data_IF_255570765311
#
_entry.id   IF_255570765311
#
_cell.length_a   1.000
_cell.length_b   1.000
_cell.length_c   1.000
_cell.angle_alpha   90.00
_cell.angle_beta   90.00
_cell.angle_gamma   90.00
#
_symmetry.space_group_name_H-M   'P 1'
#
loop_
_entity.id
_entity.type
_entity.pdbx_description
1 polymer ?
#
# COMPACT_ATOMS: atom_id res chain seq x y z
N UNK A 1 22.07 -1.12 5.34
CA UNK A 1 21.56 -2.42 5.12
C UNK A 1 20.40 -1.99 4.68
N UNK A 2 19.30 -3.03 3.69
CA UNK A 2 17.66 -2.53 3.55
C UNK A 2 17.01 -3.21 4.78
N UNK A 3 15.75 -2.48 4.56
CA UNK A 3 15.05 -3.00 5.89
C UNK A 3 14.01 -2.76 5.91
N UNK A 4 12.63 -3.31 6.19
CA UNK A 4 11.74 -3.64 6.08
C UNK A 4 11.09 -3.48 7.93
N UNK A 5 10.66 -2.20 8.59
CA UNK A 5 10.74 -2.32 9.80
C UNK A 5 9.78 -1.29 10.04
N UNK A 6 8.31 -2.07 9.96
CA UNK A 6 6.88 -1.41 10.22
C UNK A 6 6.33 -1.67 11.66
N UNK A 7 6.83 -2.55 12.37
CA UNK A 7 5.67 -3.01 13.08
C UNK A 7 6.07 -2.27 14.23
N UNK A 8 5.07 -2.35 14.98
CA UNK A 8 5.09 -1.09 16.57
C UNK A 8 5.60 -2.16 17.48
N UNK A 9 5.93 -1.18 18.72
CA UNK A 9 6.62 -2.24 19.60
C UNK A 9 5.21 -3.15 20.30
N UNK A 10 5.60 -3.64 21.05
CA UNK A 10 4.61 -3.82 22.19
C UNK A 10 3.95 -3.23 22.91
N UNK A 11 4.20 -2.09 23.60
CA UNK A 11 3.32 -1.09 24.51
C UNK A 11 2.14 -0.42 23.64
N UNK A 12 2.61 -0.09 22.26
CA UNK A 12 1.58 0.37 21.05
C UNK A 12 0.81 -1.25 21.02
N UNK A 13 1.27 -1.65 20.68
CA UNK A 13 0.23 -3.36 20.30
C UNK A 13 -0.96 -3.71 21.86
N UNK A 14 0.01 -3.19 22.69
CA UNK A 14 -0.96 -3.68 23.68
C UNK A 14 -2.63 -2.59 23.77
N UNK A 15 -2.23 -1.25 23.33
CA UNK A 15 -3.42 -0.55 22.88
C UNK A 15 -4.55 -0.96 22.45
N UNK A 16 -4.39 -1.76 21.14
CA UNK A 16 -5.42 -2.45 20.79
C UNK A 16 -6.28 -3.67 21.14
N UNK A 17 -5.63 -4.26 22.32
CA UNK A 17 -6.55 -4.61 23.66
C UNK A 17 -7.99 -4.06 23.69
N UNK A 18 -8.53 -5.10 24.06
CA UNK A 18 -10.21 -4.81 24.49
C UNK A 18 -10.38 -3.75 25.44
N UNK A 19 -10.80 -2.70 25.09
CA UNK A 19 -11.38 -1.62 26.26
C UNK A 19 -10.30 -0.85 26.39
N UNK A 20 -9.14 -0.72 25.50
CA UNK A 20 -7.91 0.41 25.21
C UNK A 20 -8.36 1.27 24.30
N UNK A 21 -7.63 2.22 24.49
CA UNK A 21 -7.83 3.58 23.72
C UNK A 21 -7.79 2.66 22.03
N UNK A 22 -6.80 2.43 21.67
CA UNK A 22 -6.51 1.99 20.30
C UNK A 22 -7.68 0.88 19.89
N UNK A 23 -8.19 0.29 20.61
CA UNK A 23 -9.18 -1.01 20.09
C UNK A 23 -10.17 -0.70 19.40
N UNK A 24 -10.93 0.71 19.53
CA UNK A 24 -12.14 1.76 18.73
C UNK A 24 -11.49 1.96 16.94
N UNK A 25 -9.88 1.52 16.88
CA UNK A 25 -9.37 1.64 15.41
C UNK A 25 -10.06 0.83 14.22
N UNK A 26 -10.28 -0.43 15.24
CA UNK A 26 -10.75 -1.51 14.21
C UNK A 26 -12.63 -1.84 13.84
N UNK A 27 -13.17 -0.65 14.44
CA UNK A 27 -14.46 -0.42 13.89
C UNK A 27 -14.62 0.90 13.20
N UNK A 28 -13.62 1.77 12.71
CA UNK A 28 -14.15 2.70 12.76
C UNK A 28 -15.03 2.74 11.00
N UNK A 29 -16.10 3.46 11.19
CA UNK A 29 -17.05 3.38 10.16
C UNK A 29 -16.63 4.86 8.77
N UNK A 30 -16.76 4.56 7.84
CA UNK A 30 -16.67 5.62 6.18
C UNK A 30 -18.14 6.08 7.02
N UNK A 31 -17.97 7.69 7.26
CA UNK A 31 -18.90 8.27 6.87
C UNK A 31 -19.81 8.08 5.08
N UNK A 32 -21.01 8.25 4.82
CA UNK A 32 -21.90 8.14 3.98
C UNK A 32 -21.39 9.19 3.01
N UNK A 33 -20.74 10.06 3.16
CA UNK A 33 -20.65 11.40 2.42
C UNK A 33 -19.48 11.01 1.47
N UNK A 34 -18.47 10.19 1.69
CA UNK A 34 -17.46 9.29 1.34
C UNK A 34 -18.12 8.18 0.51
N UNK A 35 -18.64 8.37 -0.92
CA UNK A 35 -19.73 7.55 -1.69
C UNK A 35 -18.88 6.16 -2.34
N UNK A 36 -19.16 5.14 -1.81
CA UNK A 36 -18.25 3.88 -2.62
C UNK A 36 -16.69 3.61 -2.31
N UNK A 37 -16.33 4.73 -1.01
CA UNK A 37 -15.72 4.91 -0.16
C UNK A 37 -16.03 3.73 0.84
N UNK A 38 -15.10 2.21 1.17
CA UNK A 38 -15.22 0.99 1.71
C UNK A 38 -14.90 0.86 3.31
N UNK A 39 -13.93 1.48 3.47
CA UNK A 39 -12.78 1.65 4.87
C UNK A 39 -12.12 2.61 4.84
N UNK A 40 -11.77 3.10 6.01
CA UNK A 40 -10.59 3.93 6.37
C UNK A 40 -9.89 2.91 6.87
N UNK A 41 -8.30 3.28 6.21
CA UNK A 41 -7.42 2.07 6.24
C UNK A 41 -6.06 2.24 7.26
N UNK A 42 -5.94 1.77 8.11
CA UNK A 42 -5.03 1.71 9.26
C UNK A 42 -4.17 0.96 8.99
N UNK A 43 -2.68 1.92 9.39
CA UNK A 43 -1.64 1.29 8.75
C UNK A 43 -0.32 1.47 9.70
N UNK A 44 0.60 0.84 9.93
CA UNK A 44 1.65 0.59 11.04
C UNK A 44 3.01 0.95 10.21
N UNK A 45 3.33 1.93 10.66
CA UNK A 45 4.53 2.48 10.25
C UNK A 45 5.85 2.79 11.21
N UNK A 46 7.07 3.34 10.79
CA UNK A 46 8.18 3.19 11.48
C UNK A 46 7.92 4.37 12.27
N UNK A 47 8.94 4.00 13.71
CA UNK A 47 9.05 4.76 14.86
C UNK A 47 7.79 4.84 15.24
N UNK A 48 6.94 3.67 15.73
CA UNK A 48 5.73 3.42 16.07
C UNK A 48 4.81 4.47 16.20
N UNK A 49 4.21 4.34 14.67
CA UNK A 49 3.46 5.64 14.06
C UNK A 49 2.21 4.94 13.91
N UNK A 50 1.01 5.14 14.03
CA UNK A 50 -0.20 4.71 13.12
C UNK A 50 -0.57 5.75 12.31
N UNK A 51 -1.20 5.03 11.12
CA UNK A 51 -1.71 6.21 10.05
C UNK A 51 -2.82 5.91 10.13
N UNK A 52 -4.26 6.65 9.76
CA UNK A 52 -5.11 6.81 9.35
C UNK A 52 -5.23 7.27 7.79
N UNK A 53 -5.57 6.19 7.10
CA UNK A 53 -6.20 6.83 5.65
C UNK A 53 -7.77 6.76 5.12
N UNK A 54 -7.69 8.07 4.23
CA UNK A 54 -8.76 8.05 3.42
C UNK A 54 -8.71 8.49 1.83
N UNK A 55 -8.76 6.93 1.14
CA UNK A 55 -8.10 6.91 -0.13
C UNK A 55 -6.71 7.05 -0.01
N UNK A 56 -6.40 7.41 -1.12
CA UNK A 56 -5.10 7.73 -1.60
C UNK A 56 -4.08 8.99 -0.39
N UNK A 57 -4.66 9.54 0.85
CA UNK A 57 -4.26 10.54 1.73
C UNK A 57 -4.36 9.98 2.84
N UNK A 58 -3.37 10.24 3.61
CA UNK A 58 -3.42 10.34 5.40
C UNK A 58 -3.99 11.82 5.88
N UNK A 59 -5.31 10.69 6.79
CA UNK A 59 -5.76 11.98 7.59
C UNK A 59 -5.35 12.18 9.16
N UNK A 60 -4.54 10.76 9.62
CA UNK A 60 -4.01 11.30 11.04
C UNK A 60 -2.84 10.46 11.05
N UNK A 61 -1.77 11.05 11.95
CA UNK A 61 -0.66 10.06 12.68
C UNK A 61 -1.26 10.20 14.06
N UNK A 62 -0.92 8.77 14.48
CA UNK A 62 -0.97 8.35 16.00
C UNK A 62 0.30 7.78 16.46
N UNK A 63 0.95 8.29 17.73
CA UNK A 63 2.24 7.97 17.82
C UNK A 63 2.74 7.79 18.98
N UNK A 64 3.10 6.95 19.45
CA UNK A 64 3.52 6.63 20.96
C UNK A 64 4.46 7.65 21.55
N UNK A 65 4.22 7.99 22.75
CA UNK A 65 4.97 9.25 23.72
C UNK A 65 4.49 8.33 25.13
N UNK A 66 5.98 8.11 25.56
CA UNK A 66 6.07 7.53 27.34
C UNK A 66 4.68 7.27 27.87
N UNK A 67 3.80 7.98 28.38
CA UNK A 67 2.60 7.62 29.24
C UNK A 67 1.13 7.62 28.35
N UNK A 68 1.74 7.86 26.96
CA UNK A 68 0.03 8.26 26.01
C UNK A 68 0.43 7.97 24.36
N UNK A 69 -0.14 9.01 23.39
CA UNK A 69 0.05 8.88 22.21
C UNK A 69 -0.01 10.20 22.07
N UNK A 70 0.16 10.92 20.91
CA UNK A 70 0.20 12.09 20.11
C UNK A 70 -0.26 11.82 19.06
N UNK A 71 -1.57 12.86 18.89
CA UNK A 71 -2.39 12.48 17.29
C UNK A 71 -1.88 14.27 16.79
N UNK A 72 -1.57 14.12 15.40
CA UNK A 72 -1.27 14.74 14.61
C UNK A 72 -2.62 15.11 13.20
N UNK A 73 -2.42 15.57 12.55
CA UNK A 73 -3.62 15.50 11.74
C UNK A 73 -2.08 15.97 10.40
N UNK A 74 -2.66 15.88 9.30
CA UNK A 74 -1.75 15.84 8.37
C UNK A 74 -1.88 17.56 7.64
N UNK A 75 -0.65 18.38 7.26
CA UNK A 75 -0.85 19.83 7.16
C UNK A 75 -2.20 20.32 6.37
N UNK A 76 -2.68 19.44 5.62
CA UNK A 76 -3.75 19.74 4.65
C UNK A 76 -4.84 20.22 5.49
N UNK A 77 -5.08 18.92 6.53
CA UNK A 77 -6.61 19.03 7.56
C UNK A 77 -6.46 19.65 8.76
N UNK A 78 -5.32 20.07 8.72
CA UNK A 78 -4.84 20.29 10.69
C UNK A 78 -5.18 21.87 10.91
N UNK A 79 -5.37 22.90 9.53
CA UNK A 79 -6.15 23.99 9.84
C UNK A 79 -8.17 24.07 10.23
N UNK A 80 -8.53 22.58 9.70
CA UNK A 80 -10.13 22.77 10.19
C UNK A 80 -10.03 22.70 11.61
N UNK A 81 -11.59 22.63 11.74
CA UNK A 81 -12.02 23.06 13.01
C UNK A 81 -12.51 21.31 13.88
N UNK A 82 -12.62 20.88 12.85
CA UNK A 82 -13.03 19.23 13.44
C UNK A 82 -11.55 18.59 14.10
N UNK A 83 -10.47 19.49 13.43
CA UNK A 83 -9.11 18.56 13.82
C UNK A 83 -8.39 19.10 15.54
N UNK A 84 -9.08 19.85 15.66
CA UNK A 84 -8.36 21.17 16.82
C UNK A 84 -8.55 19.90 18.34
N UNK A 85 -9.45 19.25 18.41
CA UNK A 85 -9.78 18.65 19.29
C UNK A 85 -9.15 17.31 19.32
N UNK A 86 -9.06 16.39 18.31
CA UNK A 86 -8.28 15.20 18.34
C UNK A 86 -6.71 16.19 18.63
N UNK A 87 -6.36 16.87 17.78
CA UNK A 87 -4.81 17.05 17.95
C UNK A 87 -4.26 17.30 19.30
N UNK A 88 -3.95 16.47 20.06
CA UNK A 88 -3.43 16.97 21.42
C UNK A 88 -2.61 15.65 21.64
N UNK A 89 -2.27 15.44 23.12
CA UNK A 89 -1.72 14.37 23.79
C UNK A 89 -2.79 13.51 24.41
N UNK A 90 -3.18 12.42 24.32
CA UNK A 90 -4.02 11.89 24.96
C UNK A 90 -3.16 10.41 25.97
N UNK A 91 -2.95 10.81 27.10
CA UNK A 91 -2.48 10.01 28.27
C UNK A 91 -3.69 8.46 27.97
N UNK A 92 -2.82 7.69 28.61
CA UNK A 92 -3.44 6.30 28.57
C UNK A 92 -4.07 6.43 29.74
N UNK A 93 -5.33 6.67 30.19
CA UNK A 93 -6.33 6.77 31.23
C UNK A 93 -7.50 6.18 30.79
N UNK A 94 -8.16 5.50 32.20
CA UNK A 94 -9.66 5.00 32.12
C UNK A 94 -10.49 5.45 31.33
N UNK A 95 -10.70 7.16 31.67
CA UNK A 95 -11.78 8.10 31.14
C UNK A 95 -11.21 8.21 30.20
N UNK A 96 -9.67 8.68 29.47
CA UNK A 96 -9.37 9.10 28.32
C UNK A 96 -10.27 8.34 26.70
N UNK A 97 -10.53 6.64 27.12
CA UNK A 97 -10.80 5.97 25.75
C UNK A 97 -11.47 6.60 25.42
N UNK A 98 -12.82 6.85 26.10
CA UNK A 98 -14.33 7.57 25.86
C UNK A 98 -14.34 8.73 25.27
N UNK A 99 -13.29 9.99 25.34
CA UNK A 99 -12.86 10.88 25.30
C UNK A 99 -12.54 10.72 24.20
N UNK A 100 -11.60 10.34 23.62
CA UNK A 100 -10.75 9.69 22.12
C UNK A 100 -11.42 9.45 21.36
N UNK A 101 -12.31 8.66 21.67
CA UNK A 101 -13.27 7.69 20.51
C UNK A 101 -14.31 8.65 19.94
N UNK A 102 -14.97 9.71 20.84
CA UNK A 102 -15.33 11.25 20.30
C UNK A 102 -15.21 12.03 19.71
N UNK A 103 -13.74 12.07 20.42
CA UNK A 103 -13.11 13.41 19.21
C UNK A 103 -12.49 12.69 18.10
N UNK A 104 -11.82 11.54 18.39
CA UNK A 104 -11.89 10.81 16.17
C UNK A 104 -13.43 10.33 15.51
N UNK A 105 -14.22 9.84 16.34
CA UNK A 105 -15.49 9.92 15.44
C UNK A 105 -15.67 10.83 15.13
N UNK A 106 -15.77 12.65 15.47
CA UNK A 106 -15.91 14.06 15.32
C UNK A 106 -15.10 14.19 14.34
N UNK A 107 -13.78 14.09 14.45
CA UNK A 107 -12.97 14.34 13.15
C UNK A 107 -13.57 13.50 12.31
N UNK A 108 -13.68 12.23 12.36
CA UNK A 108 -13.75 11.43 10.67
C UNK A 108 -14.78 11.65 10.18
N UNK A 109 -16.05 12.15 10.78
CA UNK A 109 -16.93 12.74 10.53
C UNK A 109 -17.32 13.64 9.70
N UNK A 110 -16.04 14.54 10.32
CA UNK A 110 -16.65 16.26 9.70
C UNK A 110 -15.22 16.79 8.96
N UNK A 111 -14.02 15.55 9.16
CA UNK A 111 -12.79 16.08 8.31
C UNK A 111 -13.21 16.46 6.38
N UNK A 112 -12.84 17.40 5.92
CA UNK A 112 -13.18 17.73 4.69
C UNK A 112 -12.12 16.97 3.57
N UNK A 113 -12.43 16.40 3.11
CA UNK A 113 -11.15 15.92 1.87
C UNK A 113 -11.64 15.80 0.93
N UNK A 114 -10.54 16.36 0.21
CA UNK A 114 -10.60 16.46 -1.85
C UNK A 114 -11.05 15.10 -2.53
N UNK A 115 -12.13 15.54 -2.98
CA UNK A 115 -12.52 14.12 -3.93
C UNK A 115 -11.48 13.41 -4.55
N UNK A 116 -10.21 14.29 -5.31
CA UNK A 116 -9.29 13.48 -5.75
C UNK A 116 -8.40 12.58 -4.99
N UNK A 117 -8.39 12.45 -3.76
CA UNK A 117 -8.05 11.66 -3.01
C UNK A 117 -9.01 9.87 -2.87
N UNK A 118 -9.95 10.50 -2.77
CA UNK A 118 -11.03 9.23 -2.37
C UNK A 118 -11.51 8.97 -3.45
N UNK A 119 -12.00 9.28 -4.20
CA UNK A 119 -12.55 8.68 -5.67
C UNK A 119 -11.54 8.12 -6.53
N UNK A 120 -12.23 7.58 -7.41
CA UNK A 120 -11.69 6.72 -8.28
C UNK A 120 -10.48 6.01 -7.93
N UNK A 121 -8.99 5.93 -7.89
CA UNK A 121 -7.96 4.92 -7.76
C UNK A 121 -7.84 5.13 -6.04
N UNK A 122 -8.43 5.79 -5.21
CA UNK A 122 -7.90 6.12 -4.09
C UNK A 122 -10.19 5.12 -3.68
N UNK A 123 -10.96 4.78 -4.27
CA UNK A 123 -11.73 4.31 -3.99
C UNK A 123 -11.66 2.49 -4.61
N UNK A 124 -10.52 3.04 -5.41
CA UNK A 124 -10.11 1.50 -6.05
C UNK A 124 -9.22 0.64 -5.15
N UNK A 125 -8.25 1.25 -4.29
CA UNK A 125 -7.37 0.67 -3.77
C UNK A 125 -7.77 0.57 -2.40
N UNK A 126 -8.67 0.66 -1.60
CA UNK A 126 -9.62 0.64 -0.38
C UNK A 126 -10.22 -0.68 -0.75
N UNK A 127 -11.35 -0.97 -1.89
CA UNK A 127 -11.62 -1.78 -2.02
C UNK A 127 -11.03 -3.11 -2.43
N UNK A 128 -9.72 -2.98 -2.68
CA UNK A 128 -8.54 -4.28 -2.76
C UNK A 128 -8.29 -4.51 -1.24
N UNK A 129 -7.65 -3.32 -0.43
CA UNK A 129 -7.25 -3.53 0.97
C UNK A 129 -8.38 -4.01 1.59
N UNK A 130 -10.05 -3.92 1.59
CA UNK A 130 -10.62 -4.35 1.96
C UNK A 130 -10.52 -5.81 1.53
N UNK A 131 -10.78 -6.36 0.60
CA UNK A 131 -11.69 -7.45 0.11
C UNK A 131 -10.29 -8.62 0.00
N UNK A 132 -8.79 -7.84 0.03
CA UNK A 132 -7.82 -8.82 0.25
C UNK A 132 -6.86 -8.66 1.08
N UNK A 133 -7.45 -7.85 2.47
CA UNK A 133 -6.71 -7.29 3.48
C UNK A 133 -7.72 -7.45 4.35
N UNK A 134 -8.25 -6.99 5.57
CA UNK A 134 -9.02 -6.92 6.35
C UNK A 134 -10.29 -8.08 6.57
N UNK A 135 -10.97 -7.93 4.96
CA UNK A 135 -12.04 -9.17 4.75
C UNK A 135 -11.44 -10.56 4.50
N UNK A 136 -10.29 -10.95 3.89
CA UNK A 136 -9.63 -11.48 3.27
C UNK A 136 -10.11 -13.66 3.76
N UNK A 137 -10.14 -14.01 2.91
CA UNK A 137 -10.74 -15.14 2.76
C UNK A 137 -10.43 -16.14 1.82
N UNK A 138 -10.27 -17.68 2.52
CA UNK A 138 -9.25 -18.35 1.97
C UNK A 138 -9.78 -18.94 0.47
N UNK A 139 -10.63 -18.42 -0.18
CA UNK A 139 -11.32 -18.31 -1.53
C UNK A 139 -10.79 -17.52 -2.63
N UNK A 140 -9.51 -16.46 -1.88
CA UNK A 140 -8.81 -15.73 -2.36
C UNK A 140 -7.37 -16.35 -2.19
N UNK A 141 -6.53 -15.80 -3.56
CA UNK A 141 -5.22 -16.39 -3.83
C UNK A 141 -3.87 -16.08 -3.21
N UNK A 142 -4.61 -14.61 -2.33
CA UNK A 142 -3.21 -14.15 -1.82
C UNK A 142 -3.60 -12.86 -0.74
N UNK A 143 -3.13 -12.26 -0.05
CA UNK A 143 -3.92 -11.32 1.16
C UNK A 143 -2.76 -9.75 1.20
N UNK A 144 -3.00 -8.99 1.09
CA UNK A 144 -2.52 -7.99 1.00
C UNK A 144 -2.29 -7.40 2.49
N UNK A 145 -1.45 -7.04 3.37
CA UNK A 145 -0.78 -6.69 4.52
C UNK A 145 -0.35 -5.26 4.64
N UNK A 146 -0.03 -4.94 3.41
CA UNK A 146 0.59 -2.97 3.60
C UNK A 146 0.66 -2.13 2.24
N UNK A 147 0.12 -0.76 2.39
CA UNK A 147 0.28 0.08 0.99
C UNK A 147 1.05 1.31 1.53
N UNK A 148 1.45 1.75 0.63
CA UNK A 148 2.48 3.29 0.24
C UNK A 148 3.95 2.29 0.38
N UNK A 149 4.30 1.52 -0.19
CA UNK A 149 5.28 0.66 0.65
C UNK A 149 6.99 1.05 -0.44
N UNK A 150 7.61 0.94 1.06
CA UNK A 150 9.20 1.81 0.43
C UNK A 150 9.75 1.12 1.36
N UNK A 151 10.81 0.54 1.05
CA UNK A 151 11.81 -0.35 1.85
C UNK A 151 12.86 0.84 2.48
N UNK A 152 13.20 1.07 3.46
CA UNK A 152 13.74 1.81 3.75
C UNK A 152 15.81 0.94 4.24
N UNK A 153 16.57 2.48 3.99
CA UNK A 153 17.74 2.01 3.98
C UNK A 153 18.49 2.65 5.10
N UNK A 154 19.75 2.17 5.64
CA UNK A 154 20.37 2.77 6.33
C UNK A 154 21.35 4.15 6.11
N UNK A 155 21.55 3.28 4.74
CA UNK A 155 22.62 5.16 3.64
C UNK A 155 21.99 5.54 2.80
N UNK A 156 21.49 7.37 2.87
CA UNK A 156 20.42 7.64 1.65
C UNK A 156 22.01 7.79 0.33
N UNK A 157 23.33 7.72 0.42
CA UNK A 157 23.78 6.95 -0.36
C UNK A 157 24.12 5.79 -1.27
N UNK A 158 23.91 4.82 -0.51
CA UNK A 158 23.74 3.60 -1.10
C UNK A 158 22.38 3.26 -1.72
N UNK A 159 21.50 3.96 -1.19
CA UNK A 159 20.03 4.17 -1.77
C UNK A 159 19.87 4.45 -3.03
N UNK A 160 20.69 5.97 -2.99
CA UNK A 160 20.81 6.52 -4.16
C UNK A 160 21.37 5.81 -5.50
N UNK A 161 22.63 5.44 -5.23
CA UNK A 161 23.39 4.38 -6.30
C UNK A 161 22.54 3.71 -6.70
N UNK A 162 22.14 2.72 -5.94
CA UNK A 162 21.21 1.44 -6.27
C UNK A 162 19.84 1.92 -6.88
N UNK A 163 19.08 2.59 -6.72
CA UNK A 163 17.86 3.23 -7.11
C UNK A 163 18.46 4.03 -8.56
N UNK A 164 19.42 4.72 -8.58
CA UNK A 164 19.89 5.11 -10.08
C UNK A 164 20.46 4.25 -10.71
N UNK A 165 20.57 2.98 -10.83
CA UNK A 165 20.60 1.87 -11.61
C UNK A 165 19.62 1.49 -12.38
N UNK A 166 18.25 1.03 -11.37
CA UNK A 166 16.85 0.84 -11.39
C UNK A 166 16.55 1.95 -12.40
N UNK A 167 16.99 3.00 -11.95
CA UNK A 167 15.90 4.31 -12.82
C UNK A 167 16.70 4.19 -14.12
N UNK A 168 18.06 4.08 -14.67
CA UNK A 168 18.79 4.17 -15.70
C UNK A 168 18.49 2.87 -16.71
N UNK A 169 18.33 2.10 -15.94
CA UNK A 169 17.64 1.17 -16.70
C UNK A 169 16.26 1.15 -17.45
N UNK A 170 15.29 1.54 -17.01
CA UNK A 170 13.89 1.79 -17.41
C UNK A 170 14.78 2.95 -18.11
N UNK A 171 15.31 3.96 -17.93
CA UNK A 171 15.16 5.27 -19.47
C UNK A 171 15.84 4.27 -20.49
N UNK A 172 16.26 3.61 -20.35
CA UNK A 172 16.69 2.90 -21.91
C UNK A 172 15.61 1.78 -22.34
N UNK A 173 14.89 1.24 -21.71
CA UNK A 173 13.60 0.79 -22.06
C UNK A 173 12.71 1.53 -22.42
N UNK A 174 12.34 2.76 -22.10
CA UNK A 174 11.62 4.07 -22.18
C UNK A 174 11.93 4.56 -23.83
N UNK A 175 13.35 4.86 -23.83
CA UNK A 175 13.78 4.93 -25.33
C UNK A 175 13.31 3.88 -26.32
N UNK A 176 13.60 2.65 -26.04
CA UNK A 176 12.81 1.46 -27.15
C UNK A 176 11.85 1.85 -27.24
N UNK A 177 10.95 2.15 -26.24
CA UNK A 177 9.28 2.31 -26.71
C UNK A 177 9.33 3.48 -27.16
N UNK A 178 9.41 4.57 -26.70
CA UNK A 178 9.44 6.04 -27.95
C UNK A 178 9.78 5.50 -28.80
N UNK A 179 11.12 5.03 -29.41
CA UNK A 179 11.22 4.51 -30.57
C UNK A 179 10.42 3.54 -31.82
N UNK A 180 10.00 2.19 -30.66
CA UNK A 180 9.05 1.70 -31.46
C UNK A 180 7.75 1.64 -31.53
N UNK A 181 7.14 2.88 -30.54
CA UNK A 181 5.81 3.20 -30.84
C UNK A 181 5.76 4.47 -30.27
N UNK A 182 5.94 5.85 -31.38
CA UNK A 182 6.26 6.97 -31.42
C UNK A 182 4.67 7.46 -31.46
N UNK A 183 3.80 6.67 -31.32
CA UNK A 183 2.22 7.16 -30.78
C UNK A 183 1.63 7.36 -29.69
N UNK A 184 2.67 6.77 -28.76
CA UNK A 184 2.21 6.72 -27.28
C UNK A 184 2.74 8.31 -26.65
N UNK A 185 3.57 8.92 -27.41
CA UNK A 185 3.88 10.48 -27.10
C UNK A 185 5.14 9.93 -26.44
N UNK A 186 5.26 10.98 -25.86
CA UNK A 186 6.77 11.47 -24.46
C UNK A 186 6.45 11.60 -23.17
N UNK A 187 7.10 9.99 -22.91
CA UNK A 187 6.70 9.40 -21.32
C UNK A 187 7.11 10.76 -20.20
N UNK A 188 6.43 11.53 -19.98
CA UNK A 188 6.87 12.66 -18.76
C UNK A 188 6.57 12.06 -17.62
N UNK A 189 7.82 11.70 -16.70
CA UNK A 189 7.82 10.90 -16.08
C UNK A 189 8.19 11.44 -14.42
N UNK A 190 7.42 11.19 -12.95
CA UNK A 190 7.96 10.69 -12.13
C UNK A 190 8.62 9.91 -11.64
N UNK A 191 10.18 9.68 -11.04
CA UNK A 191 10.26 8.75 -10.70
C UNK A 191 9.30 7.74 -9.98
N UNK A 192 9.42 6.45 -10.14
CA UNK A 192 8.18 5.51 -8.69
C UNK A 192 8.91 5.92 -7.78
N UNK A 193 8.29 6.24 -6.94
CA UNK A 193 8.64 6.25 -5.25
C UNK A 193 8.26 5.38 -4.06
N UNK A 194 6.85 5.13 -4.43
CA UNK A 194 6.16 3.55 -3.54
C UNK A 194 5.63 3.29 -4.01
N UNK A 195 5.47 1.48 -3.81
CA UNK A 195 4.57 0.59 -4.54
C UNK A 195 3.41 0.92 -3.51
N UNK A 196 2.17 0.74 -4.32
CA UNK A 196 0.53 1.19 -4.03
C UNK A 196 0.91 -0.01 -2.96
N UNK A 197 0.43 -1.42 -2.75
CA UNK A 197 0.05 -2.24 -2.31
C UNK A 197 0.91 -3.71 -2.38
N UNK A 198 1.04 -4.67 -1.16
CA UNK A 198 2.20 -5.27 -0.93
C UNK A 198 1.21 -6.40 -0.58
N UNK A 199 1.63 -7.87 -0.88
CA UNK A 199 0.93 -8.64 -0.37
C UNK A 199 1.25 -9.90 -0.12
N UNK A 200 0.73 -11.13 0.12
CA UNK A 200 1.39 -12.82 0.40
C UNK A 200 0.69 -13.95 -0.60
N UNK A 201 0.83 -14.55 -1.23
CA UNK A 201 0.56 -15.86 -1.40
C UNK A 201 -0.80 -16.62 -0.33
N UNK A 202 -1.32 -17.25 -1.06
CA UNK A 202 -2.31 -18.00 -0.04
C UNK A 202 -1.58 -18.89 1.28
N UNK A 203 -0.01 -19.68 0.67
CA UNK A 203 0.45 -20.32 0.44
C UNK A 203 1.61 -19.80 1.39
N UNK A 204 1.97 -18.71 0.99
CA UNK A 204 3.14 -18.20 1.84
C UNK A 204 4.28 -17.76 1.10
N UNK A 205 4.30 -18.20 -0.23
CA UNK A 205 5.66 -18.91 -0.89
C UNK A 205 6.32 -17.62 -2.05
N UNK A 206 4.94 -16.50 -1.83
CA UNK A 206 5.44 -15.80 -3.34
C UNK A 206 4.86 -14.19 -2.60
N UNK A 207 5.79 -13.33 -2.23
CA UNK A 207 5.21 -11.81 -1.90
C UNK A 207 4.51 -11.54 -3.41
N UNK A 208 3.34 -10.54 -3.30
CA UNK A 208 2.74 -9.92 -4.00
C UNK A 208 3.00 -8.62 -4.37
N UNK A 209 3.36 -7.96 -5.42
CA UNK A 209 3.64 -6.44 -5.40
C UNK A 209 2.55 -6.16 -6.81
N UNK A 210 1.66 -4.89 -5.73
CA UNK A 210 0.75 -4.38 -6.97
C UNK A 210 0.73 -3.17 -6.87
N UNK A 211 0.66 -3.08 -8.34
CA UNK A 211 0.52 -1.45 -8.89
C UNK A 211 -1.06 -1.09 -9.31
N UNK A 212 -1.79 -0.31 -8.44
CA UNK A 212 -3.44 0.02 -8.57
C UNK A 212 -3.51 1.06 -9.95
N UNK A 213 -4.21 0.92 -10.88
CA UNK A 213 -4.57 2.20 -11.80
C UNK A 213 -6.30 2.03 -12.10
N UNK A 214 -6.79 3.22 -11.87
CA UNK A 214 -8.07 3.23 -12.36
C UNK A 214 -8.14 4.50 -13.67
N UNK A 215 -7.45 5.13 -14.01
CA UNK A 215 -6.64 6.52 -15.16
C UNK A 215 -6.74 5.56 -16.64
N UNK A 216 -7.13 6.79 -17.37
CA UNK A 216 -6.90 6.75 -19.04
C UNK A 216 -5.92 5.84 -19.68
N UNK A 217 -6.13 5.90 -20.71
CA UNK A 217 -4.95 5.08 -21.43
C UNK A 217 -4.11 5.70 -21.90
N UNK A 218 -3.32 6.28 -21.43
CA UNK A 218 -2.28 7.28 -21.61
C UNK A 218 -1.17 7.26 -20.28
N UNK A 219 -1.74 7.10 -19.40
CA UNK A 219 -1.19 6.61 -18.20
C UNK A 219 -0.85 4.97 -17.55
N UNK A 220 -1.89 4.23 -18.65
CA UNK A 220 -1.75 2.51 -17.94
C UNK A 220 -0.15 2.13 -18.66
N UNK A 221 0.03 2.47 -19.99
CA UNK A 221 1.21 1.83 -20.43
C UNK A 221 2.83 2.13 -19.75
N UNK A 222 2.62 2.94 -18.90
CA UNK A 222 3.65 3.62 -18.00
C UNK A 222 3.61 2.31 -16.71
N UNK A 223 2.52 1.73 -16.25
CA UNK A 223 2.46 0.98 -15.15
C UNK A 223 3.18 -0.49 -15.16
N UNK A 224 3.73 -1.15 -16.55
CA UNK A 224 4.23 -2.24 -16.27
C UNK A 224 6.24 -1.38 -16.09
N UNK A 225 6.52 -0.64 -16.20
CA UNK A 225 7.60 0.34 -16.19
C UNK A 225 7.64 0.54 -14.72
N UNK A 226 6.76 1.33 -13.54
CA UNK A 226 6.70 1.11 -12.52
C UNK A 226 6.55 -0.46 -11.49
N UNK A 227 6.12 -1.05 -12.26
CA UNK A 227 6.59 -2.19 -11.83
C UNK A 227 7.42 -3.12 -11.67
N UNK A 228 8.45 -3.20 -13.17
CA UNK A 228 9.42 -3.06 -13.38
C UNK A 228 10.45 -2.48 -12.22
N UNK A 229 10.43 -1.54 -11.97
CA UNK A 229 11.24 -0.71 -11.09
C UNK A 229 11.10 -1.27 -9.15
N UNK A 230 9.53 -1.51 -9.10
CA UNK A 230 9.59 -2.09 -7.68
C UNK A 230 9.76 -3.82 -7.62
N UNK A 231 9.90 -4.75 -8.93
CA UNK A 231 10.39 -5.96 -9.07
C UNK A 231 12.17 -5.91 -8.71
N UNK A 232 12.84 -4.48 -9.26
CA UNK A 232 13.87 -4.54 -9.54
C UNK A 232 14.47 -4.40 -8.19
N UNK A 233 13.85 -3.50 -7.43
CA UNK A 233 14.01 -3.17 -6.00
C UNK A 233 13.74 -4.22 -4.99
N UNK A 234 12.64 -5.02 -5.31
CA UNK A 234 12.35 -6.28 -4.08
C UNK A 234 13.40 -7.28 -4.70
N UNK A 235 13.70 -7.51 -5.71
CA UNK A 235 14.56 -8.79 -5.79
C UNK A 235 16.39 -8.71 -5.60
N UNK A 236 16.48 -7.17 -5.70
CA UNK A 236 17.70 -6.85 -4.99
C UNK A 236 17.52 -6.95 -3.69
N UNK A 237 16.71 -6.24 -3.01
CA UNK A 237 16.74 -6.72 -1.49
C UNK A 237 16.35 -7.96 -1.37
N UNK A 238 15.99 -8.72 -1.74
CA UNK A 238 15.55 -10.12 -1.13
C UNK A 238 16.71 -11.05 -1.47
N UNK A 239 17.59 -10.82 -1.98
CA UNK A 239 19.07 -11.35 -2.69
C UNK A 239 20.07 -10.45 -1.61
N UNK A 240 20.00 -9.68 -1.01
CA UNK A 240 20.93 -9.09 -0.26
C UNK A 240 21.51 -9.83 0.58
N UNK A 241 22.28 -9.11 1.73
CA UNK A 241 22.85 -10.02 3.02
C UNK A 241 21.75 -9.22 4.28
N UNK A 242 20.70 -8.67 3.59
CA UNK A 242 18.90 -8.35 4.45
C UNK A 242 18.02 -8.84 4.11
N UNK A 243 18.01 -9.97 3.41
CA UNK A 243 16.90 -10.60 3.24
C UNK A 243 16.29 -11.27 4.08
N UNK A 244 16.96 -11.84 5.27
CA UNK A 244 16.30 -12.51 7.08
C UNK A 244 15.20 -11.23 7.12
N UNK A 245 16.04 -10.43 7.40
CA UNK A 245 15.74 -9.06 7.99
C UNK A 245 14.50 -8.82 7.61
N UNK A 246 14.27 -8.34 6.16
CA UNK A 246 13.34 -8.02 5.46
C UNK A 246 12.08 -8.99 5.46
N UNK A 247 12.28 -10.35 5.29
CA UNK A 247 11.38 -11.57 5.75
C UNK A 247 10.65 -11.18 6.95
N UNK A 248 11.61 -11.41 8.38
CA UNK A 248 10.99 -11.44 9.68
C UNK A 248 10.44 -10.06 9.88
N UNK A 249 10.37 -8.35 8.94
CA UNK A 249 9.94 -7.22 9.31
C UNK A 249 8.45 -7.95 8.75
N UNK A 250 8.34 -8.14 7.77
CA UNK A 250 7.25 -8.79 6.97
C UNK A 250 6.03 -10.01 7.81
N UNK A 251 6.51 -11.01 8.27
CA UNK A 251 6.13 -12.05 9.13
C UNK A 251 5.95 -11.09 10.30
N UNK A 252 6.41 -10.01 10.82
CA UNK A 252 6.68 -9.73 12.00
C UNK A 252 5.19 -8.43 11.94
N UNK A 253 4.67 -8.05 10.69
CA UNK A 253 4.09 -6.37 10.53
C UNK A 253 2.68 -7.43 10.77
N UNK A 254 2.98 -8.50 9.59
CA UNK A 254 1.48 -9.41 9.62
C UNK A 254 1.11 -9.94 10.50
N UNK A 255 1.66 -10.68 11.44
CA UNK A 255 1.36 -10.91 12.77
C UNK A 255 1.26 -10.25 13.58
N UNK A 256 1.31 -8.66 13.93
CA UNK A 256 0.94 -7.74 14.99
C UNK A 256 -0.66 -7.22 14.22
N UNK A 257 -0.55 -7.14 12.81
CA UNK A 257 -1.76 -6.98 12.48
C UNK A 257 -3.19 -7.64 12.40
N UNK A 258 -2.54 -8.84 12.75
CA UNK A 258 -3.46 -10.26 13.39
C UNK A 258 -4.07 -10.54 14.72
N UNK A 259 -2.64 -10.29 15.71
CA UNK A 259 -3.16 -9.54 17.18
C UNK A 259 -3.83 -8.33 17.45
N UNK A 260 -3.36 -7.78 17.07
CA UNK A 260 -3.77 -6.41 17.03
C UNK A 260 -5.85 -6.47 16.67
N UNK A 261 -6.22 -7.64 15.58
CA UNK A 261 -7.55 -7.49 15.36
C UNK A 261 -8.15 -6.81 13.98
N UNK A 262 -6.73 -6.20 13.44
CA UNK A 262 -7.12 -5.59 12.24
C UNK A 262 -7.00 -6.56 10.86
N UNK A 263 -6.56 -7.51 10.96
CA UNK A 263 -6.87 -8.63 10.05
C UNK A 263 -7.34 -9.46 10.95
N UNK A 264 -7.76 -10.54 10.20
CA UNK A 264 -8.33 -12.15 10.55
C UNK A 264 -6.98 -12.71 11.10
N UNK A 265 -7.29 -13.72 11.91
CA UNK A 265 -6.13 -14.96 12.30
C UNK A 265 -5.60 -15.56 11.06
N UNK A 266 -6.81 -16.07 10.44
CA UNK A 266 -6.32 -17.14 9.20
C UNK A 266 -5.39 -16.46 7.98
N UNK A 267 -5.12 -15.19 7.93
CA UNK A 267 -4.23 -14.58 7.13
C UNK A 267 -3.63 -15.09 6.77
N UNK A 268 -2.76 -15.40 5.58
CA UNK A 268 -1.42 -16.69 5.67
C UNK A 268 -0.47 -15.01 5.35
N UNK A 269 0.67 -15.95 6.40
CA UNK A 269 1.67 -15.48 6.46
C UNK A 269 3.25 -15.54 5.44
N UNK A 270 4.50 -14.76 5.29
CA UNK A 270 5.13 -15.42 4.16
C UNK A 270 5.84 -16.20 5.20
N UNK A 271 6.72 -17.41 4.41
CA UNK A 271 7.86 -18.93 4.48
C UNK A 271 8.91 -17.81 4.41
N UNK A 272 9.69 -17.53 6.04
CA UNK A 272 10.93 -17.23 6.09
C UNK A 272 11.96 -17.65 5.70
N UNK A 273 12.21 -18.83 5.99
CA UNK A 273 12.95 -20.30 5.67
C UNK A 273 13.58 -20.12 3.63
N UNK A 274 13.26 -19.11 2.99
CA UNK A 274 13.47 -19.29 1.83
C UNK A 274 13.22 -17.79 1.26
N UNK A 275 14.32 -17.44 -0.10
CA UNK A 275 13.60 -15.91 -0.57
C UNK A 275 12.19 -16.68 -1.33
N UNK A 276 11.25 -15.85 -1.07
CA UNK A 276 10.41 -16.00 -1.94
C UNK A 276 10.13 -15.62 -3.06
N UNK A 277 9.10 -16.41 -4.01
CA UNK A 277 8.71 -15.74 -5.45
C UNK A 277 8.39 -14.63 -5.00
N UNK A 278 8.99 -13.64 -6.05
CA UNK A 278 7.75 -12.37 -6.27
C UNK A 278 7.25 -12.50 -7.60
N UNK A 279 5.71 -11.75 -7.40
CA UNK A 279 4.26 -12.36 -8.67
C UNK A 279 3.99 -10.49 -8.60
N UNK A 280 4.04 -9.99 -9.35
CA UNK A 280 3.78 -8.79 -9.87
C UNK A 280 2.56 -8.55 -10.41
N UNK A 281 1.44 -7.93 -10.03
CA UNK A 281 0.47 -7.62 -10.32
C UNK A 281 -0.05 -6.22 -11.13
N UNK A 282 -0.65 -6.06 -11.88
CA UNK A 282 -1.73 -4.35 -12.39
C UNK A 282 -2.82 -4.79 -12.36
N UNK A 283 -3.42 -4.18 -11.13
CA UNK A 283 -4.73 -4.04 -10.49
C UNK A 283 -5.26 -3.21 -11.12
N UNK A 284 -6.47 -2.92 -11.61
CA UNK A 284 -7.33 -1.78 -12.54
C UNK A 284 -8.83 -1.47 -12.61
N UNK A 285 -8.82 -0.82 -12.39
CA UNK A 285 -10.20 -0.32 -12.79
C UNK A 285 -11.16 -0.32 -13.78
N UNK A 286 -12.42 -0.93 -13.70
CA UNK A 286 -13.24 -1.00 -15.12
C UNK A 286 -13.48 0.01 -15.65
N UNK A 287 -13.26 1.10 -15.77
CA UNK A 287 -14.31 2.05 -15.91
C UNK A 287 -14.20 2.84 -17.28
N UNK A 288 -12.44 2.19 -17.88
CA UNK A 288 -12.58 2.74 -19.24
C UNK A 288 -11.51 1.82 -19.81
N UNK A 289 -11.28 0.13 -19.79
CA UNK A 289 -10.63 -0.84 -20.42
C UNK A 289 -11.03 -0.78 -21.77
N UNK A 290 -10.58 -0.74 -22.48
CA UNK A 290 -10.47 -0.61 -24.01
C UNK A 290 -9.09 -1.26 -24.77
N UNK A 291 -9.38 -1.88 -25.79
CA UNK A 291 -8.63 -2.94 -26.24
C UNK A 291 -7.42 -2.41 -26.44
N UNK A 292 -7.13 -1.07 -27.35
CA UNK A 292 -6.05 -0.07 -26.75
C UNK A 292 -5.06 -0.48 -26.09
N UNK A 293 -5.57 0.10 -24.63
CA UNK A 293 -4.91 0.17 -23.66
C UNK A 293 -4.62 -1.23 -23.23
N UNK A 294 -5.11 -2.28 -23.63
CA UNK A 294 -4.37 -3.78 -23.76
C UNK A 294 -3.22 -4.22 -24.46
N UNK A 295 -3.40 -3.69 -25.46
CA UNK A 295 -2.65 -3.76 -26.44
C UNK A 295 -1.17 -3.20 -26.10
N UNK A 296 -1.88 -2.13 -25.65
CA UNK A 296 0.01 -0.97 -25.13
C UNK A 296 0.49 -1.37 -24.08
N UNK A 297 -0.36 -1.76 -23.19
CA UNK A 297 0.87 -2.69 -21.64
C UNK A 297 1.13 -4.18 -22.17
N UNK A 298 0.63 -4.48 -23.55
CA UNK A 298 1.00 -6.31 -23.61
C UNK A 298 2.45 -5.80 -24.59
N UNK A 299 2.31 -4.61 -25.48
CA UNK A 299 3.47 -4.41 -26.00
C UNK A 299 4.68 -3.68 -24.84
N UNK A 300 4.60 -2.91 -24.13
CA UNK A 300 5.23 -2.23 -23.05
C UNK A 300 5.98 -4.16 -22.62
N UNK A 301 4.99 -4.54 -22.13
CA UNK A 301 5.92 -5.58 -21.07
C UNK A 301 6.80 -6.47 -21.63
N UNK A 302 6.35 -6.87 -23.02
CA UNK A 302 7.06 -7.21 -24.80
C UNK A 302 8.46 -6.93 -24.63
N UNK A 303 8.34 -5.46 -24.82
CA UNK A 303 9.73 -5.04 -24.76
C UNK A 303 10.84 -4.97 -22.90
N UNK A 304 9.60 -4.70 -22.09
CA UNK A 304 10.45 -4.42 -20.74
C UNK A 304 11.21 -6.17 -21.17
N UNK A 305 9.93 -7.18 -21.66
CA UNK A 305 10.79 -8.95 -21.09
C UNK A 305 11.85 -8.91 -22.17
N UNK A 306 12.13 -8.67 -23.41
CA UNK A 306 12.64 -9.01 -24.13
C UNK A 306 14.24 -8.28 -23.67
N UNK A 307 14.54 -7.04 -22.83
CA UNK A 307 15.44 -6.28 -22.46
C UNK A 307 15.94 -6.96 -21.18
N UNK A 308 14.86 -7.49 -20.11
CA UNK A 308 14.86 -7.82 -18.83
C UNK A 308 15.02 -9.22 -18.93
N UNK A 309 15.37 -9.69 -19.58
CA UNK A 309 14.83 -11.38 -19.11
C UNK A 309 14.02 -11.96 -18.69
N UNK A 310 12.56 -11.87 -19.32
CA UNK A 310 11.32 -12.31 -19.15
C UNK A 310 11.03 -12.01 -17.63
N UNK A 311 11.54 -10.39 -16.89
CA UNK A 311 11.50 -10.33 -15.50
C UNK A 311 10.05 -10.50 -14.71
N UNK A 312 8.91 -10.04 -16.16
CA UNK A 312 7.42 -9.50 -16.43
C UNK A 312 6.98 -10.86 -16.47
N UNK A 313 7.56 -12.06 -17.02
CA UNK A 313 6.49 -12.77 -18.01
C UNK A 313 5.19 -13.34 -16.80
N UNK A 314 5.67 -13.25 -15.56
CA UNK A 314 4.48 -13.70 -14.64
C UNK A 314 3.39 -12.86 -14.32
N UNK A 315 3.43 -11.28 -14.78
CA UNK A 315 2.94 -10.32 -14.69
C UNK A 315 1.29 -10.70 -14.48
N UNK A 316 0.67 -10.70 -13.60
CA UNK A 316 -1.08 -10.74 -13.88
C UNK A 316 -1.94 -9.47 -13.71
N UNK A 317 -2.79 -9.19 -14.30
CA UNK A 317 -3.52 -7.97 -14.88
C UNK A 317 -4.75 -8.55 -14.23
N UNK A 318 -5.31 -7.61 -13.07
CA UNK A 318 -6.40 -8.23 -12.03
C UNK A 318 -7.66 -6.56 -12.54
N UNK A 319 -8.89 -7.20 -12.45
CA UNK A 319 -10.25 -6.23 -12.95
C UNK A 319 -10.31 -6.21 -11.43
N UNK A 320 -11.05 -5.18 -10.92
CA UNK A 320 -12.11 -5.25 -9.86
C UNK A 320 -13.47 -4.26 -10.11
N UNK A 321 -14.35 -5.03 -11.00
CA UNK A 321 -15.53 -3.95 -11.27
C UNK A 321 -16.21 -3.37 -9.68
N UNK A 322 -16.82 -2.08 -10.44
CA UNK A 322 -17.54 -1.31 -9.21
C UNK A 322 -18.54 -2.35 -8.64
N UNK A 323 -19.39 -2.71 -8.91
CA UNK A 323 -20.03 -3.41 -9.00
C UNK A 323 -20.28 -5.26 -9.20
N UNK A 324 -19.00 -5.67 -8.83
CA UNK A 324 -18.59 -7.40 -8.85
C UNK A 324 -17.05 -7.68 -8.14
N UNK A 325 -17.06 -8.68 -8.43
CA UNK A 325 -16.06 -9.18 -7.85
C UNK A 325 -14.47 -9.33 -8.69
N UNK A 326 -13.33 -9.20 -8.19
CA UNK A 326 -12.01 -9.08 -8.55
C UNK A 326 -11.75 -10.51 -9.71
N UNK A 327 -11.38 -9.85 -10.97
CA UNK A 327 -10.99 -11.41 -11.36
C UNK A 327 -10.14 -11.13 -12.22
N UNK A 328 -9.21 -11.90 -12.55
CA UNK A 328 -7.67 -12.39 -13.70
C UNK A 328 -8.59 -12.26 -15.02
N UNK A 329 -7.64 -10.83 -16.16
CA UNK A 329 -7.95 -10.73 -17.38
C UNK A 329 -6.52 -12.18 -17.81
N UNK A 330 -7.12 -12.79 -18.64
CA UNK A 330 -6.35 -13.75 -19.42
C UNK A 330 -5.00 -12.78 -20.33
#
# INVERSE_FOLDING_TARGET
MIRYNRVPDKQMLDMFKEQRILSCLKEIKVPNRFEGLVSFDIQFRRNNTINIYCGLTKLADIKMIYDGFEITTHQTYAAQSCAKKIMRIWKNTDNASGEFIQALNEYLNNVEVSERWWKKEGKLQTRWLKRFGTDWDDSLPWAIFDREVVLGYDSEIDKKSIKENFINRIKLIIQKIEQKHPEYGSIKKKEPSELDMIGVSKEGDALILIEAKESRAQDMYYAPLQILYYMLEWENALRSNSSSSILEGISSLINAKKETGLFKREMPNIIISKIPKIKPILAIGVKEWSGEIYRRIKATIKIINDEENNILSNLEIWEYPENGNPKLIP
#
